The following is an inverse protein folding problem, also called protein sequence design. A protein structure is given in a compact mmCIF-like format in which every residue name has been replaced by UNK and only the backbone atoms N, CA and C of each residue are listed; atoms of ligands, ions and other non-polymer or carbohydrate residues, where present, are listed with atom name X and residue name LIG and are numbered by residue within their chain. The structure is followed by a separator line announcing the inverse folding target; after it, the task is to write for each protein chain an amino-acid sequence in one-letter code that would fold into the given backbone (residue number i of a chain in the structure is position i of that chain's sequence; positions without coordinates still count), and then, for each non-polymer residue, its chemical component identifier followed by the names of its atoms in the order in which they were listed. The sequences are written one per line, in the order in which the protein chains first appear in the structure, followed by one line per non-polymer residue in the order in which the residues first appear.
data_IF_207620509743
#
_entry.id   IF_207620509743
#
_cell.length_a   1.000
_cell.length_b   1.000
_cell.length_c   1.000
_cell.angle_alpha   90.00
_cell.angle_beta   90.00
_cell.angle_gamma   90.00
#
_symmetry.space_group_name_H-M   'P 1'
#
loop_
_entity.id
_entity.type
_entity.pdbx_description
1 polymer ?
#
# COMPACT_ATOMS: atom_id res chain seq x y z
N UNK A 1 -30.52 35.81 11.41
CA UNK A 1 -28.90 34.65 12.08
C UNK A 1 -28.66 33.99 11.70
N UNK A 2 -27.92 33.21 10.50
CA UNK A 2 -27.60 32.55 10.03
C UNK A 2 -26.52 31.38 10.52
N UNK A 3 -26.58 30.18 10.99
CA UNK A 3 -26.19 29.49 11.74
C UNK A 3 -25.34 28.45 10.83
N UNK A 4 -24.13 28.82 11.01
CA UNK A 4 -23.16 27.81 9.64
C UNK A 4 -23.09 26.44 10.62
N UNK A 5 -23.70 25.23 10.18
CA UNK A 5 -23.51 24.00 10.77
C UNK A 5 -21.77 23.44 10.48
N UNK A 6 -20.89 23.47 10.77
CA UNK A 6 -19.32 23.00 10.57
C UNK A 6 -20.05 21.40 10.67
N UNK A 7 -19.75 20.54 9.41
CA UNK A 7 -19.74 19.15 9.93
C UNK A 7 -18.25 18.98 9.76
N UNK A 8 -18.23 18.77 11.07
CA UNK A 8 -16.67 17.84 11.23
C UNK A 8 -17.10 16.09 10.29
N UNK A 9 -16.03 16.44 9.56
CA UNK A 9 -15.85 14.83 9.04
C UNK A 9 -15.11 14.57 9.63
N UNK A 10 -15.29 13.54 10.59
CA UNK A 10 -14.72 12.71 11.12
C UNK A 10 -14.31 11.68 10.74
N UNK A 11 -12.50 11.71 9.96
CA UNK A 11 -11.78 10.78 9.19
C UNK A 11 -11.85 9.37 9.89
N UNK A 12 -12.16 8.57 9.21
CA UNK A 12 -12.10 7.28 9.61
C UNK A 12 -10.86 6.74 9.97
N UNK A 13 -10.20 6.05 11.56
CA UNK A 13 -9.16 5.44 11.60
C UNK A 13 -9.17 4.07 10.76
N UNK A 14 -8.20 3.85 9.49
CA UNK A 14 -7.92 2.84 8.53
C UNK A 14 -6.75 1.86 8.99
N UNK A 15 -6.14 2.12 10.13
CA UNK A 15 -5.28 2.02 10.99
C UNK A 15 -4.12 2.30 11.49
N UNK A 16 -3.28 1.62 11.76
CA UNK A 16 -2.02 2.30 12.29
C UNK A 16 -0.73 1.92 12.02
N UNK A 17 0.65 2.81 12.92
CA UNK A 17 1.68 2.64 12.87
C UNK A 17 2.38 1.63 13.74
N UNK A 18 2.70 0.15 13.64
CA UNK A 18 3.37 -0.94 14.02
C UNK A 18 4.24 -1.20 14.25
N UNK A 19 5.75 -0.40 13.29
CA UNK A 19 6.66 -0.04 13.17
C UNK A 19 7.31 0.69 12.89
N UNK A 20 8.03 1.80 14.13
CA UNK A 20 8.66 3.00 13.55
C UNK A 20 10.46 2.85 13.94
N UNK A 21 11.22 3.04 12.83
CA UNK A 21 12.73 3.36 12.73
C UNK A 21 12.76 4.17 12.16
N UNK A 22 14.19 5.33 12.91
CA UNK A 22 14.64 6.55 11.71
C UNK A 22 13.31 7.74 12.48
N UNK A 23 13.66 8.16 10.71
CA UNK A 23 12.83 9.67 10.46
C UNK A 23 11.30 9.27 9.17
N UNK A 24 10.92 9.86 9.45
CA UNK A 24 9.41 9.66 8.65
C UNK A 24 8.53 10.60 9.10
N UNK A 25 7.73 11.21 7.85
CA UNK A 25 6.87 11.78 8.38
C UNK A 25 5.39 11.43 7.54
N UNK A 26 4.06 11.32 8.34
CA UNK A 26 2.60 11.37 7.71
C UNK A 26 2.36 12.68 7.30
N UNK A 27 2.38 13.10 6.17
CA UNK A 27 1.58 13.90 5.35
C UNK A 27 0.02 13.83 5.47
N UNK A 28 -0.72 14.44 6.17
CA UNK A 28 -2.04 14.56 6.32
C UNK A 28 -2.73 15.80 5.67
N UNK A 29 -3.91 15.29 4.64
CA UNK A 29 -4.70 15.90 4.00
C UNK A 29 -5.40 17.01 4.42
N UNK A 30 -5.59 18.45 3.83
CA UNK A 30 -5.89 19.43 4.98
C UNK A 30 -5.73 19.53 6.55
N UNK A 31 -4.60 18.89 7.00
CA UNK A 31 -4.04 19.16 8.48
C UNK A 31 -2.74 19.19 8.14
N UNK A 32 -2.28 19.26 9.80
CA UNK A 32 -0.47 19.05 9.76
C UNK A 32 -0.01 18.47 9.46
N UNK A 33 1.17 17.94 8.99
CA UNK A 33 2.14 16.81 9.00
C UNK A 33 2.26 16.41 10.58
N UNK A 34 2.81 15.33 10.36
CA UNK A 34 2.98 14.58 12.20
C UNK A 34 4.13 13.63 11.87
N UNK A 35 5.26 13.94 12.19
CA UNK A 35 6.03 13.03 12.91
C UNK A 35 5.79 11.31 12.66
N UNK A 36 6.19 10.82 12.33
CA UNK A 36 5.73 9.01 12.36
C UNK A 36 6.28 8.99 13.95
N UNK A 37 5.20 8.08 14.48
CA UNK A 37 5.54 7.30 16.00
C UNK A 37 4.92 5.90 15.90
N UNK A 38 5.22 5.13 16.88
CA UNK A 38 4.38 3.96 16.88
C UNK A 38 2.75 4.34 17.53
N UNK A 39 2.25 3.37 16.58
CA UNK A 39 0.31 3.73 17.46
C UNK A 39 -0.41 4.66 17.01
N UNK A 40 0.77 5.50 16.03
CA UNK A 40 0.27 6.72 15.37
C UNK A 40 -0.86 6.16 14.56
N UNK A 41 -2.22 6.64 14.86
CA UNK A 41 -3.46 6.21 14.09
C UNK A 41 -3.21 6.95 12.15
N UNK A 42 -3.61 6.35 10.99
CA UNK A 42 -3.59 6.71 10.12
C UNK A 42 -4.84 6.49 9.31
N UNK A 43 -5.05 7.44 8.67
CA UNK A 43 -6.46 8.01 7.57
C UNK A 43 -6.56 8.01 6.18
N UNK A 44 -7.16 7.75 5.63
CA UNK A 44 -7.57 7.54 4.00
C UNK A 44 -7.21 8.98 3.60
N UNK A 45 -6.24 9.16 2.47
CA UNK A 45 -5.31 9.98 1.88
C UNK A 45 -4.58 10.33 2.84
N UNK A 46 -3.30 9.63 3.64
CA UNK A 46 -2.10 10.08 4.43
C UNK A 46 -1.22 9.47 3.40
N UNK A 47 -0.08 10.34 3.56
CA UNK A 47 0.88 10.32 2.74
C UNK A 47 2.06 9.84 3.53
N UNK A 48 2.74 8.87 3.43
CA UNK A 48 3.79 8.26 3.88
C UNK A 48 5.23 8.62 3.67
N UNK A 49 6.08 9.33 4.34
CA UNK A 49 7.07 10.13 3.62
C UNK A 49 7.96 9.38 4.67
N UNK A 50 9.23 8.23 4.14
CA UNK A 50 10.64 7.97 4.97
C UNK A 50 11.81 8.58 4.50
N UNK A 51 12.33 9.05 5.84
CA UNK A 51 13.95 9.27 5.08
C UNK A 51 14.50 8.18 5.33
N UNK A 52 15.33 8.33 6.20
CA UNK A 52 16.32 7.40 6.54
C UNK A 52 15.74 6.25 7.46
N UNK A 53 14.32 6.15 7.70
CA UNK A 53 13.49 5.24 8.50
C UNK A 53 12.90 4.60 7.94
N UNK A 54 12.28 3.32 8.09
CA UNK A 54 11.36 2.43 8.11
C UNK A 54 9.70 2.59 9.19
N UNK A 55 8.42 2.56 8.05
CA UNK A 55 7.41 2.49 8.64
C UNK A 55 7.17 1.12 8.17
N UNK A 56 5.82 0.32 9.23
CA UNK A 56 5.02 -0.65 8.98
C UNK A 56 3.79 0.14 9.27
N UNK A 57 2.89 0.03 8.45
CA UNK A 57 1.68 0.04 9.02
C UNK A 57 0.80 -0.92 8.78
N UNK A 58 -0.16 -1.25 10.04
CA UNK A 58 -1.39 -2.64 10.14
C UNK A 58 -2.30 -1.71 9.75
N UNK A 59 -3.38 -2.47 8.56
CA UNK A 59 -4.86 -2.10 8.55
C UNK A 59 -5.32 -2.74 8.94
N UNK A 60 -7.05 -2.22 9.39
CA UNK A 60 -8.18 -2.43 9.76
C UNK A 60 -8.14 -3.94 9.14
N UNK A 61 -8.28 -4.32 8.03
CA UNK A 61 -8.60 -5.67 7.70
C UNK A 61 -7.14 -6.43 7.71
N UNK A 62 -6.20 -6.04 8.71
CA UNK A 62 -5.06 -7.12 8.67
C UNK A 62 -3.79 -6.89 7.40
N UNK A 63 -4.23 -6.11 6.14
CA UNK A 63 -3.21 -6.08 5.67
C UNK A 63 -1.97 -5.22 6.31
N UNK A 64 -0.35 -5.75 6.03
CA UNK A 64 0.39 -4.76 6.27
C UNK A 64 1.34 -4.36 5.10
N UNK A 65 1.69 -3.25 4.94
CA UNK A 65 2.96 -2.44 4.13
C UNK A 65 3.48 -1.71 4.80
N UNK A 66 5.03 -2.94 4.68
CA UNK A 66 6.19 -1.83 4.87
C UNK A 66 6.61 -0.94 4.33
N UNK A 67 7.24 0.27 4.36
CA UNK A 67 7.31 1.61 3.59
C UNK A 67 8.93 1.35 4.16
N UNK A 68 9.93 1.44 3.35
CA UNK A 68 11.51 0.92 3.65
C UNK A 68 12.08 2.61 3.39
N UNK A 69 12.88 3.32 3.99
CA UNK A 69 14.20 4.24 3.95
C UNK A 69 13.79 4.89 2.33
N UNK A 70 13.57 5.98 2.35
CA UNK A 70 13.79 7.26 0.60
C UNK A 70 12.51 6.70 -0.09
N UNK A 71 11.27 6.95 0.62
CA UNK A 71 10.37 5.99 0.11
C UNK A 71 9.14 7.35 0.62
N UNK A 72 8.08 7.09 -0.59
CA UNK A 72 6.92 7.70 -0.97
C UNK A 72 5.87 6.84 -1.15
N UNK A 73 5.01 6.65 -0.26
CA UNK A 73 3.39 5.69 -0.63
C UNK A 73 1.89 6.59 -0.17
N UNK A 74 1.03 7.00 -0.90
CA UNK A 74 -0.10 7.57 -0.90
C UNK A 74 -0.82 6.57 -0.54
N UNK A 75 -2.01 6.67 0.46
CA UNK A 75 -2.75 5.73 0.52
C UNK A 75 -4.05 6.52 0.20
N UNK A 76 -4.96 6.15 -1.09
CA UNK A 76 -5.74 6.99 -2.11
C UNK A 76 -7.38 6.71 -1.08
N UNK A 77 -7.72 5.38 -0.53
CA UNK A 77 -8.84 4.90 0.25
C UNK A 77 -9.08 3.58 0.79
N UNK A 78 -9.38 3.42 1.80
CA UNK A 78 -9.72 2.36 2.78
C UNK A 78 -11.10 2.23 2.93
N UNK A 79 -11.75 1.29 2.78
CA UNK A 79 -13.35 0.83 3.05
C UNK A 79 -12.87 -0.41 3.74
N UNK A 80 -13.61 -0.65 5.03
CA UNK A 80 -13.77 -2.68 5.25
C UNK A 80 -14.82 -2.11 6.37
N UNK A 81 -15.73 -3.73 5.75
CA UNK A 81 -16.55 -4.12 6.83
C UNK A 81 -16.15 -5.06 7.88
N UNK A 82 -16.38 -4.88 8.91
CA UNK A 82 -15.67 -6.67 9.75
C UNK A 82 -16.45 -7.45 9.53
N UNK A 83 -17.46 -7.26 9.38
CA UNK A 83 -18.74 -8.76 9.59
C UNK A 83 -18.77 -8.96 8.39
N UNK A 84 -18.41 -8.50 6.99
CA UNK A 84 -18.45 -9.19 6.07
C UNK A 84 -16.87 -9.68 5.40
N UNK A 85 -16.08 -8.80 5.87
CA UNK A 85 -14.71 -9.13 5.66
C UNK A 85 -14.22 -8.50 4.36
N UNK A 86 -14.83 -7.80 3.73
CA UNK A 86 -15.42 -7.26 2.35
C UNK A 86 -15.36 -5.63 2.35
N UNK A 87 -14.06 -5.11 1.21
CA UNK A 87 -13.87 -3.74 1.20
C UNK A 87 -13.06 -3.33 0.02
N UNK A 88 -12.47 -2.23 0.00
CA UNK A 88 -11.66 -2.04 -1.10
C UNK A 88 -10.30 -1.25 -0.58
N UNK A 89 -9.39 -1.40 -1.24
CA UNK A 89 -8.01 -0.94 -0.89
C UNK A 89 -7.30 -0.27 -1.62
N UNK A 90 -7.40 1.01 -2.02
CA UNK A 90 -6.10 1.49 -2.94
C UNK A 90 -4.64 2.05 -2.13
N UNK A 91 -3.77 2.06 -2.92
CA UNK A 91 -2.37 2.66 -2.91
C UNK A 91 -1.94 3.79 -3.96
N UNK A 92 -1.14 4.71 -3.76
CA UNK A 92 -0.05 4.68 -4.41
C UNK A 92 1.57 4.80 -4.21
N UNK A 93 2.36 3.84 -5.13
CA UNK A 93 3.23 3.95 -4.81
C UNK A 93 4.28 4.60 -5.63
N UNK A 94 5.12 5.86 -5.26
CA UNK A 94 5.34 6.77 -5.89
C UNK A 94 7.33 6.99 -5.80
N UNK A 95 7.52 6.26 -4.95
CA UNK A 95 9.24 6.54 -4.94
C UNK A 95 9.70 5.24 -3.27
N UNK A 96 10.77 4.54 -4.15
CA UNK A 96 11.70 3.31 -2.87
C UNK A 96 10.90 2.04 -2.77
N UNK A 97 10.69 1.62 -1.78
CA UNK A 97 11.06 0.16 -1.99
C UNK A 97 9.31 -0.27 -0.40
N UNK A 98 8.50 -0.77 -1.46
CA UNK A 98 7.53 -1.02 -0.48
C UNK A 98 7.09 -2.19 -0.04
N UNK A 99 6.79 -2.88 0.56
CA UNK A 99 6.50 -4.40 0.80
C UNK A 99 4.53 -4.56 1.37
N UNK A 100 4.20 -5.29 0.44
CA UNK A 100 2.59 -5.59 0.89
C UNK A 100 2.58 -6.72 1.20
N UNK A 101 1.69 -7.45 2.32
CA UNK A 101 1.04 -8.72 2.68
C UNK A 101 -0.27 -8.46 2.81
N UNK A 102 -0.61 -9.40 2.19
CA UNK A 102 -2.63 -9.72 1.89
C UNK A 102 -3.04 -9.44 3.26
N UNK A 103 -4.26 -8.83 3.28
CA UNK A 103 -5.12 -8.52 4.90
C UNK A 103 -6.22 -9.28 4.19
N UNK A 104 -7.42 -9.69 4.77
CA UNK A 104 -8.52 -10.30 4.66
C UNK A 104 -9.27 -9.93 3.27
N UNK A 105 -9.45 -8.15 3.00
CA UNK A 105 -9.89 -7.80 1.57
C UNK A 105 -9.55 -8.74 0.33
N UNK A 106 -8.29 -8.73 0.46
CA UNK A 106 -7.83 -9.40 -0.45
C UNK A 106 -8.35 -11.18 -0.86
N UNK A 107 -8.38 -11.18 -0.16
CA UNK A 107 -8.30 -12.89 0.29
C UNK A 107 -10.12 -12.96 -0.08
N UNK A 108 -11.45 -11.95 0.39
CA UNK A 108 -12.34 -12.27 -0.40
C UNK A 108 -12.76 -11.50 -1.45
N UNK A 109 -12.81 -10.50 -1.24
CA UNK A 109 -12.38 -9.77 -3.07
C UNK A 109 -11.22 -9.48 -3.70
N UNK A 110 -10.77 -10.44 -4.57
CA UNK A 110 -9.36 -10.21 -5.29
C UNK A 110 -9.91 -9.14 -5.80
N UNK A 111 -10.54 -8.38 -6.50
CA UNK A 111 -10.58 -7.23 -7.53
C UNK A 111 -10.35 -6.07 -6.52
N UNK A 112 -10.52 -5.93 -5.51
CA UNK A 112 -10.60 -4.89 -4.26
C UNK A 112 -9.40 -3.74 -4.08
N UNK A 113 -8.37 -4.85 -4.39
CA UNK A 113 -7.20 -4.58 -3.66
C UNK A 113 -6.48 -3.94 -4.98
N UNK A 114 -5.91 -2.41 -5.46
CA UNK A 114 -5.23 -2.32 -6.41
C UNK A 114 -4.25 -1.21 -5.46
N UNK A 115 -3.15 -1.34 -6.15
CA UNK A 115 -1.98 -0.48 -6.39
C UNK A 115 -1.31 0.14 -7.56
N UNK A 116 -1.05 1.39 -7.11
CA UNK A 116 -0.51 2.11 -8.68
C UNK A 116 0.75 2.40 -8.31
N UNK A 117 1.40 2.36 -9.77
CA UNK A 117 2.78 2.92 -9.21
C UNK A 117 3.01 3.91 -11.01
N UNK A 118 3.82 4.69 -11.02
CA UNK A 118 4.20 5.64 -12.23
C UNK A 118 4.00 4.62 -13.48
N UNK A 119 4.34 3.70 -13.67
CA UNK A 119 4.28 2.54 -14.88
C UNK A 119 3.29 1.18 -14.66
N UNK A 120 2.69 0.82 -13.56
CA UNK A 120 1.64 -0.08 -13.90
C UNK A 120 0.59 0.29 -12.68
N UNK A 121 -0.19 -0.66 -12.59
CA UNK A 121 -1.60 -0.91 -12.04
C UNK A 121 -1.25 -2.48 -11.65
N UNK A 122 -0.93 -2.64 -10.00
CA UNK A 122 -0.92 -3.98 -10.12
C UNK A 122 -2.26 -4.20 -9.07
N UNK A 123 -2.79 -5.56 -9.43
CA UNK A 123 -4.57 -6.02 -8.91
C UNK A 123 -3.85 -7.05 -7.98
N UNK A 124 -4.21 -7.77 -6.71
CA UNK A 124 -4.03 -8.49 -5.87
C UNK A 124 -4.89 -9.60 -5.50
N UNK A 125 -4.07 -10.71 -5.24
CA UNK A 125 -5.11 -11.56 -5.24
C UNK A 125 -4.43 -12.63 -3.82
N UNK A 126 -4.60 -12.31 -2.36
CA UNK A 126 -4.39 -13.03 -1.55
C UNK A 126 -2.30 -13.63 -1.51
N UNK A 127 -2.12 -12.34 -1.63
CA UNK A 127 -0.53 -12.99 -1.82
C UNK A 127 0.00 -11.53 -0.80
N UNK A 128 1.64 -11.61 -1.02
CA UNK A 128 3.19 -10.89 -0.68
C UNK A 128 3.73 -10.80 -1.42
N UNK A 129 3.70 -9.46 -1.81
CA UNK A 129 4.90 -8.78 -2.87
C UNK A 129 5.91 -7.94 -2.53
N UNK A 130 7.08 -7.52 -3.13
CA UNK A 130 7.72 -6.14 -2.89
C UNK A 130 7.69 -5.31 -4.17
N UNK A 131 7.51 -3.77 -4.14
CA UNK A 131 7.78 -2.99 -5.46
C UNK A 131 8.52 -2.06 -4.61
N UNK A 132 9.00 -1.74 -6.25
CA UNK A 132 10.53 -0.52 -6.09
C UNK A 132 10.51 0.49 -7.00
N UNK A 133 10.47 1.63 -6.60
CA UNK A 133 9.93 2.37 -8.02
C UNK A 133 11.45 3.62 -7.68
N UNK A 134 12.35 3.38 -8.49
CA UNK A 134 13.44 4.34 -8.74
C UNK A 134 13.27 5.28 -9.09
N UNK A 135 13.92 6.36 -9.22
CA UNK A 135 13.57 7.98 -9.44
C UNK A 135 13.19 8.22 -10.94
N UNK A 136 13.69 7.64 -11.92
CA UNK A 136 12.91 7.68 -13.02
C UNK A 136 11.45 7.48 -12.80
N UNK A 137 11.01 6.28 -12.56
CA UNK A 137 9.62 6.08 -12.40
C UNK A 137 9.43 4.90 -12.57
N UNK A 138 10.52 3.76 -13.22
CA UNK A 138 10.53 2.09 -13.33
C UNK A 138 10.00 1.73 -12.07
N UNK A 139 9.64 0.64 -12.83
CA UNK A 139 8.54 -0.02 -11.55
C UNK A 139 9.35 -1.76 -11.44
N UNK A 140 9.96 -2.00 -10.37
CA UNK A 140 10.05 -3.54 -10.23
C UNK A 140 9.61 -4.47 -9.23
N UNK A 141 8.93 -5.28 -9.69
CA UNK A 141 7.81 -6.26 -8.59
C UNK A 141 8.00 -7.22 -8.86
N UNK A 142 8.25 -7.68 -7.58
CA UNK A 142 8.76 -9.27 -6.95
C UNK A 142 7.29 -9.90 -6.06
N UNK A 143 7.00 -11.02 -6.53
CA UNK A 143 5.82 -12.11 -5.89
C UNK A 143 6.66 -12.93 -5.33
N UNK A 144 6.27 -12.42 -3.82
CA UNK A 144 6.60 -13.02 -2.59
C UNK A 144 6.13 -14.21 -2.27
N UNK A 145 6.64 -15.43 -1.32
CA UNK A 145 5.63 -16.58 -0.91
C UNK A 145 5.11 -16.01 0.24
N UNK A 146 3.93 -15.97 0.93
CA UNK A 146 3.18 -16.29 2.35
C UNK A 146 3.28 -16.96 3.14
N UNK A 147 3.99 -17.06 4.67
CA UNK A 147 4.36 -17.72 5.32
C UNK A 147 3.01 -17.40 6.50
N UNK A 148 2.89 -18.80 7.15
CA UNK A 148 2.01 -18.95 8.46
C UNK A 148 2.88 -18.89 9.29
N UNK A 149 2.57 -19.13 10.59
CA UNK A 149 3.45 -19.00 11.46
C UNK A 149 3.95 -20.69 12.29
N UNK A 150 3.64 -21.32 11.26
CA UNK A 150 3.71 -22.79 11.47
C UNK A 150 4.92 -22.98 10.21
N UNK A 151 5.39 -22.46 9.56
CA UNK A 151 6.24 -22.63 8.38
C UNK A 151 5.36 -22.66 7.33
N UNK A 152 4.11 -22.73 6.67
CA UNK A 152 3.53 -23.05 5.73
C UNK A 152 3.48 -22.27 5.21
N UNK A 153 4.00 -21.92 3.60
CA UNK A 153 4.21 -21.03 2.61
C UNK A 153 3.38 -21.38 1.14
N UNK A 154 2.57 -20.11 0.89
CA UNK A 154 1.89 -20.59 0.11
C UNK A 154 1.72 -19.04 -1.12
N UNK A 155 1.74 -19.73 -2.26
CA UNK A 155 2.11 -17.87 -3.64
C UNK A 155 0.42 -17.81 -3.69
N UNK A 156 -0.11 -16.87 -3.93
CA UNK A 156 -1.49 -16.33 -4.39
C UNK A 156 -0.97 -15.79 -6.01
N UNK A 157 -1.41 -14.60 -6.04
CA UNK A 157 -1.30 -14.05 -7.74
C UNK A 157 -1.63 -13.18 -7.83
N UNK A 158 -1.15 -12.20 -8.56
CA UNK A 158 -1.03 -10.47 -8.66
C UNK A 158 -0.91 -10.39 -10.13
N UNK A 159 -2.24 -9.48 -11.02
CA UNK A 159 -1.67 -9.00 -12.15
C UNK A 159 -0.65 -7.31 -12.37
N UNK A 160 -0.01 -7.66 -13.22
CA UNK A 160 0.39 -6.39 -13.27
C UNK A 160 -0.13 -5.96 -15.01
N UNK A 161 -0.44 -4.65 -14.63
CA UNK A 161 -0.97 -3.89 -15.91
C UNK A 161 -0.26 -2.77 -16.30
N UNK A 162 -0.02 -2.60 -17.74
CA UNK A 162 0.60 -1.48 -18.16
C UNK A 162 0.28 -0.98 -19.37
N UNK A 163 0.79 0.39 -20.38
CA UNK A 163 0.84 0.23 -21.70
C UNK A 163 1.06 -0.63 -22.38
N UNK A 164 2.23 -1.75 -22.00
CA UNK A 164 2.45 -2.71 -22.93
C UNK A 164 1.74 -3.88 -22.52
N UNK A 165 0.67 -4.03 -22.00
CA UNK A 165 -0.25 -4.95 -21.64
C UNK A 165 -0.04 -5.55 -20.23
N UNK A 166 -0.48 -6.50 -20.11
CA UNK A 166 -1.12 -7.58 -18.99
C UNK A 166 -0.14 -8.60 -18.72
N UNK A 167 0.57 -8.96 -17.56
CA UNK A 167 1.00 -9.91 -17.25
C UNK A 167 0.17 -10.76 -15.75
N UNK A 168 0.24 -12.25 -15.45
CA UNK A 168 -0.04 -12.49 -14.06
C UNK A 168 0.88 -12.91 -13.91
N UNK A 169 1.98 -12.75 -12.27
CA UNK A 169 2.44 -13.30 -11.77
C UNK A 169 1.92 -14.44 -10.57
N UNK A 170 2.12 -15.86 -10.47
CA UNK A 170 1.73 -16.77 -9.37
C UNK A 170 2.58 -17.57 -8.96
N UNK A 171 3.96 -17.28 -9.54
CA UNK A 171 5.34 -18.08 -8.79
C UNK A 171 5.81 -17.51 -7.67
N UNK A 172 6.51 -17.99 -6.97
CA UNK A 172 7.22 -17.25 -5.75
C UNK A 172 8.63 -17.08 -6.28
N UNK A 173 8.68 -15.63 -5.61
CA UNK A 173 10.04 -14.65 -6.30
C UNK A 173 9.91 -14.66 -8.07
N UNK A 174 8.88 -14.82 -8.95
CA UNK A 174 8.69 -14.26 -10.11
C UNK A 174 8.96 -12.66 -10.28
N UNK A 175 9.67 -12.26 -11.17
CA UNK A 175 10.02 -10.63 -11.26
C UNK A 175 9.58 -9.79 -12.50
N UNK A 176 8.88 -9.16 -12.28
CA UNK A 176 8.76 -8.29 -13.73
C UNK A 176 9.52 -6.87 -13.48
N UNK A 177 10.28 -6.06 -14.31
CA UNK A 177 10.11 -4.31 -14.62
C UNK A 177 9.65 -3.72 -15.90
N UNK A 178 8.49 -2.85 -15.22
CA UNK A 178 7.87 -2.13 -16.27
C UNK A 178 8.54 -0.44 -16.05
N UNK A 179 9.29 -0.62 -16.98
CA UNK A 179 9.89 0.79 -18.02
C UNK A 179 9.42 2.12 -17.77
N UNK A 180 9.52 3.46 -17.62
CA UNK A 180 8.56 4.50 -18.51
C UNK A 180 9.15 4.03 -19.49
N UNK A 181 8.53 4.39 -20.74
CA UNK A 181 8.12 4.40 -22.07
C UNK A 181 9.06 5.90 -22.58
N UNK A 182 10.29 6.37 -22.41
CA UNK A 182 10.68 7.12 -22.85
C UNK A 182 10.28 7.71 -24.71
N UNK A 183 9.72 8.29 -24.80
CA UNK A 183 8.81 9.20 -25.81
C UNK A 183 10.38 9.51 -26.81
N UNK A 184 10.73 8.76 -27.52
CA UNK A 184 11.59 9.27 -28.22
C UNK A 184 11.05 10.31 -29.43
#
# INVERSE_FOLDING_TARGET
ILWFLTFSSFANIIGDVILHEGNAVIERTGGEDVDSELDLDIFSYDTIKTGNGNVAIGFIDETRVDVTKHSKLIIDEVVYDPNTKTGSLSFKSVLGTVRYASGQIAKTNPTSVQIKTPTATIGVRGTDFTMTIDEVGSSTIILLPSCDTNGNCFVGEISVESDAGMIIMNQAFQATVVDTISSK
#
